data_IF_392458487877
#
_entry.id   IF_392458487877
#
_cell.length_a   1.000
_cell.length_b   1.000
_cell.length_c   1.000
_cell.angle_alpha   90.00
_cell.angle_beta   90.00
_cell.angle_gamma   90.00
#
_symmetry.space_group_name_H-M   'P 1'
#
loop_
_entity.id
_entity.type
_entity.pdbx_description
1 polymer ?
#
# COMPACT_ATOMS: atom_id res chain seq x y z
N UNK A 1 -16.73 -1.61 8.59
CA UNK A 1 -15.84 -1.54 7.63
C UNK A 1 -14.52 -2.55 7.47
N UNK A 2 -14.38 -2.90 8.57
CA UNK A 2 -12.98 -3.52 8.53
C UNK A 2 -12.99 -5.22 8.50
N UNK A 3 -14.32 -5.55 8.75
CA UNK A 3 -14.65 -6.80 8.61
C UNK A 3 -14.42 -8.07 7.39
N UNK A 4 -14.64 -7.22 6.29
CA UNK A 4 -14.68 -8.21 5.03
C UNK A 4 -12.96 -7.80 4.86
N UNK A 5 -12.15 -7.26 5.05
CA UNK A 5 -10.71 -7.59 5.04
C UNK A 5 -10.46 -8.60 5.65
N UNK A 6 -10.68 -8.75 6.97
CA UNK A 6 -9.77 -9.52 8.12
C UNK A 6 -10.81 -11.00 7.62
N UNK A 7 -12.26 -11.41 7.23
CA UNK A 7 -13.08 -12.29 6.86
C UNK A 7 -11.86 -12.80 5.74
N UNK A 8 -11.32 -12.15 4.58
CA UNK A 8 -10.24 -12.06 3.04
C UNK A 8 -9.53 -12.86 4.00
N UNK A 9 -8.54 -12.29 4.80
CA UNK A 9 -7.50 -12.81 5.69
C UNK A 9 -7.42 -14.26 5.80
N UNK A 10 -8.82 -14.68 6.75
CA UNK A 10 -9.08 -15.24 7.51
C UNK A 10 -8.92 -16.65 6.43
N UNK A 11 -9.76 -16.62 5.44
CA UNK A 11 -10.23 -17.45 4.51
C UNK A 11 -8.90 -18.12 3.23
N UNK A 12 -7.78 -17.01 3.92
CA UNK A 12 -6.85 -17.70 2.67
C UNK A 12 -6.91 -16.73 1.25
N UNK A 13 -8.57 -15.59 1.00
CA UNK A 13 -8.82 -14.77 -0.22
C UNK A 13 -7.70 -13.53 -0.19
N UNK A 14 -6.07 -13.91 -1.05
CA UNK A 14 -5.24 -13.05 -0.84
C UNK A 14 -5.14 -12.24 -2.61
N UNK A 15 -5.98 -12.53 -3.33
CA UNK A 15 -5.62 -12.16 -4.74
C UNK A 15 -4.76 -11.18 -5.05
N UNK A 16 -4.92 -10.00 -4.16
CA UNK A 16 -3.33 -8.83 -4.26
C UNK A 16 -2.76 -9.09 -4.18
N UNK A 17 -2.26 -10.14 -3.51
CA UNK A 17 -0.74 -10.44 -2.93
C UNK A 17 0.16 -11.31 -3.96
N UNK A 18 1.33 -9.93 -4.18
CA UNK A 18 2.39 -10.21 -5.01
C UNK A 18 3.50 -10.84 -4.48
N UNK A 19 3.84 -12.12 -3.92
CA UNK A 19 4.77 -13.11 -3.70
C UNK A 19 5.81 -12.38 -3.96
N UNK A 20 6.64 -11.70 -5.60
CA UNK A 20 7.84 -11.14 -5.82
C UNK A 20 8.09 -9.76 -5.72
N UNK A 21 7.06 -9.15 -5.33
CA UNK A 21 6.72 -8.24 -4.97
C UNK A 21 6.55 -6.75 -5.93
N UNK A 22 5.99 -5.46 -5.69
CA UNK A 22 6.03 -4.90 -7.21
C UNK A 22 6.81 -4.25 -8.06
N UNK A 23 7.00 -4.65 -9.27
CA UNK A 23 7.88 -4.08 -10.78
C UNK A 23 7.85 -2.85 -10.58
N UNK A 24 6.45 -2.37 -10.34
CA UNK A 24 6.46 -0.71 -10.92
C UNK A 24 7.67 -0.24 -9.28
N UNK A 25 7.35 -0.67 -8.20
CA UNK A 25 8.06 0.18 -6.94
C UNK A 25 9.54 -0.11 -7.44
N UNK A 26 9.89 -1.41 -7.60
CA UNK A 26 11.49 -1.79 -7.99
C UNK A 26 11.95 -0.64 -8.90
N UNK A 27 10.87 -0.44 -10.43
CA UNK A 27 11.39 0.05 -11.46
C UNK A 27 11.29 1.81 -11.45
N UNK A 28 10.64 2.36 -10.42
CA UNK A 28 10.00 3.73 -9.75
C UNK A 28 11.14 4.28 -8.59
N UNK A 29 11.05 3.52 -7.70
CA UNK A 29 11.59 4.21 -6.57
C UNK A 29 12.99 4.79 -6.64
N UNK A 30 13.81 5.83 -6.14
CA UNK A 30 14.59 6.46 -6.39
C UNK A 30 15.65 6.58 -4.96
N UNK A 31 14.83 6.28 -3.81
CA UNK A 31 15.50 7.16 -2.66
C UNK A 31 15.72 6.19 -1.28
N UNK A 32 16.62 6.43 -0.91
CA UNK A 32 17.39 5.71 0.22
C UNK A 32 17.65 7.04 1.94
N UNK A 33 17.65 5.98 2.62
CA UNK A 33 17.92 6.81 3.73
C UNK A 33 16.73 7.43 4.33
N UNK A 34 15.51 7.05 4.03
CA UNK A 34 14.02 7.43 4.12
C UNK A 34 13.45 6.73 5.15
N UNK A 35 12.60 7.07 5.91
CA UNK A 35 11.50 6.65 6.97
C UNK A 35 10.30 6.58 6.07
N UNK A 36 10.18 5.12 5.29
CA UNK A 36 8.60 5.08 4.55
C UNK A 36 7.66 4.32 5.26
N UNK A 37 6.49 5.07 4.90
CA UNK A 37 5.19 4.52 5.65
C UNK A 37 4.74 3.63 4.35
N UNK A 38 4.21 2.35 5.13
CA UNK A 38 3.25 1.75 3.72
C UNK A 38 1.91 1.73 4.48
N UNK A 39 1.05 2.37 3.89
CA UNK A 39 -0.34 1.95 4.90
C UNK A 39 -0.72 0.08 4.15
N UNK A 40 -1.56 0.04 4.78
CA UNK A 40 -2.62 -1.25 4.86
C UNK A 40 -1.67 -1.93 3.71
N UNK A 41 -0.29 -2.36 4.73
CA UNK A 41 0.83 -3.07 3.64
C UNK A 41 0.48 -4.52 3.49
N UNK A 42 -0.70 -5.15 4.21
CA UNK A 42 -0.95 -6.58 3.50
C UNK A 42 0.24 -7.32 4.27
N UNK A 43 1.01 -8.31 3.97
CA UNK A 43 2.37 -9.07 3.66
C UNK A 43 2.95 -8.52 3.00
N UNK A 44 3.31 -7.86 1.77
CA UNK A 44 4.32 -7.28 0.94
C UNK A 44 5.72 -7.47 1.16
N UNK A 45 6.53 -8.03 0.07
CA UNK A 45 7.95 -8.22 0.19
C UNK A 45 8.26 -7.10 0.23
N UNK A 46 7.26 -5.79 -0.28
CA UNK A 46 7.89 -4.80 -0.71
C UNK A 46 8.33 -3.89 0.61
N UNK A 47 7.70 -4.41 1.52
CA UNK A 47 8.82 -3.98 2.82
C UNK A 47 10.33 -4.71 3.04
N UNK A 48 10.31 -5.70 2.33
CA UNK A 48 11.93 -6.54 2.39
C UNK A 48 12.55 -5.50 1.80
N UNK A 49 12.35 -5.43 0.41
CA UNK A 49 12.76 -4.71 -0.71
C UNK A 49 13.07 -3.24 -0.61
N UNK A 50 12.23 -2.46 -0.13
CA UNK A 50 12.42 -1.13 0.11
C UNK A 50 13.40 -1.02 1.37
N UNK A 51 13.16 -1.62 2.13
CA UNK A 51 14.76 -2.00 3.55
C UNK A 51 16.18 -2.48 3.03
N UNK A 52 15.70 -3.10 1.96
CA UNK A 52 17.41 -3.67 1.21
C UNK A 52 17.67 -1.94 0.78
N UNK A 53 16.89 -1.31 0.02
CA UNK A 53 17.20 0.45 -0.48
C UNK A 53 17.81 1.13 0.44
N UNK A 54 18.17 0.69 1.72
CA UNK A 54 18.37 1.76 2.77
C UNK A 54 17.79 2.45 3.63
N UNK A 55 16.36 2.01 3.46
CA UNK A 55 15.13 2.97 3.82
C UNK A 55 15.02 1.90 5.63
N UNK A 56 14.21 2.77 6.45
CA UNK A 56 13.53 1.98 7.45
C UNK A 56 11.63 2.39 7.09
N UNK A 57 11.63 0.92 7.15
CA UNK A 57 10.40 0.90 6.33
C UNK A 57 8.92 0.65 7.82
N UNK A 58 8.40 1.17 7.58
CA UNK A 58 6.91 1.26 8.85
C UNK A 58 5.42 0.80 7.92
N UNK A 59 5.37 -0.23 7.72
CA UNK A 59 4.02 -0.75 7.36
C UNK A 59 3.03 -1.12 8.53
N UNK A 60 1.42 -0.42 8.27
CA UNK A 60 0.40 -0.30 9.24
C UNK A 60 -0.77 -1.44 8.41
N UNK A 61 -1.25 -2.43 9.08
CA UNK A 61 -2.50 -3.37 8.50
C UNK A 61 -2.99 -3.69 9.78
N UNK A 62 -4.11 -4.18 9.42
CA UNK A 62 -5.18 -3.67 10.39
C UNK A 62 -5.39 -5.51 10.60
N UNK A 63 -4.79 -6.39 9.65
CA UNK A 63 -5.14 -8.28 10.25
C UNK A 63 -3.71 -8.26 10.37
N UNK A 64 -3.56 -8.89 12.09
CA UNK A 64 -2.56 -9.43 12.80
C UNK A 64 -2.26 -10.75 12.07
N UNK A 65 -3.23 -11.59 11.24
CA UNK A 65 -2.55 -12.69 10.41
C UNK A 65 -1.94 -12.14 9.45
N UNK A 66 -1.80 -10.94 8.71
CA UNK A 66 -1.01 -10.67 7.59
C UNK A 66 0.15 -10.47 8.28
N UNK A 67 0.53 -9.59 9.32
CA UNK A 67 1.38 -9.37 10.01
C UNK A 67 2.28 -10.26 10.43
N UNK A 68 1.79 -11.67 11.20
CA UNK A 68 2.55 -12.46 11.55
C UNK A 68 2.97 -13.31 10.11
N UNK A 69 2.23 -13.24 9.44
CA UNK A 69 2.75 -14.43 8.07
C UNK A 69 4.00 -13.71 7.07
N UNK A 70 3.55 -12.21 7.40
CA UNK A 70 5.00 -11.27 6.41
C UNK A 70 6.48 -12.13 7.47
N UNK A 71 6.06 -11.96 8.73
CA UNK A 71 7.23 -12.29 9.43
C UNK A 71 7.53 -13.76 9.08
N UNK A 72 7.02 -14.66 9.29
CA UNK A 72 6.69 -16.11 9.41
C UNK A 72 7.07 -16.68 8.43
N UNK A 73 6.41 -16.52 6.83
CA UNK A 73 7.05 -16.59 5.35
C UNK A 73 8.30 -16.39 4.91
N UNK A 74 8.88 -15.43 5.72
CA UNK A 74 10.34 -14.79 5.52
C UNK A 74 10.73 -15.00 6.46
N UNK A 75 10.96 -15.68 7.71
CA UNK A 75 12.01 -16.39 8.64
C UNK A 75 12.39 -15.52 9.20
N UNK A 76 11.74 -14.35 9.76
CA UNK A 76 11.99 -12.85 10.43
C UNK A 76 11.79 -13.42 12.04
N UNK A 77 12.73 -13.23 12.33
CA UNK A 77 12.53 -13.28 13.86
C UNK A 77 12.28 -11.85 14.60
N UNK A 78 10.92 -11.30 15.51
CA UNK A 78 10.43 -10.10 15.61
C UNK A 78 10.31 -9.66 17.15
N UNK A 79 9.84 -8.67 17.52
CA UNK A 79 9.74 -8.84 18.98
C UNK A 79 8.74 -7.58 19.30
N UNK A 80 8.22 -7.59 20.23
CA UNK A 80 6.49 -6.84 20.53
C UNK A 80 7.25 -5.02 20.29
N UNK A 81 6.51 -3.97 20.35
CA UNK A 81 7.28 -2.84 20.65
C UNK A 81 6.16 -1.98 20.80
N UNK A 82 5.68 -0.90 21.25
CA UNK A 82 5.38 0.36 22.02
C UNK A 82 4.98 1.28 20.78
N UNK A 83 3.98 1.58 20.53
CA UNK A 83 3.46 2.55 19.60
C UNK A 83 2.06 3.31 19.78
N UNK A 84 1.49 4.17 18.94
CA UNK A 84 -0.12 4.35 18.84
C UNK A 84 -1.26 3.18 18.38
N UNK A 85 -0.11 2.21 18.09
CA UNK A 85 -0.97 0.88 17.82
C UNK A 85 -0.16 -0.32 18.25
N UNK A 86 -0.16 -1.73 18.69
CA UNK A 86 0.39 -2.49 19.01
C UNK A 86 1.35 -3.02 17.38
N UNK A 87 2.49 -3.21 18.10
CA UNK A 87 3.49 -3.41 16.94
C UNK A 87 4.29 -4.08 17.33
N UNK A 88 5.35 -4.65 15.88
CA UNK A 88 6.22 -5.73 16.07
C UNK A 88 7.51 -4.91 15.28
N UNK A 89 8.73 -5.02 15.63
CA UNK A 89 9.97 -4.72 14.98
C UNK A 89 10.52 -6.23 14.23
N UNK A 90 10.67 -6.18 13.91
CA UNK A 90 11.91 -7.05 12.97
C UNK A 90 13.42 -7.22 13.21
N UNK A 91 13.95 -8.56 14.03
CA UNK A 91 14.73 -8.32 14.76
C UNK A 91 16.42 -7.98 13.58
N UNK A 92 17.22 -7.23 14.15
CA UNK A 92 18.67 -7.22 13.44
C UNK A 92 17.68 -6.19 11.63
N UNK A 93 17.10 -6.02 11.41
CA UNK A 93 16.33 -5.26 10.64
C UNK A 93 15.52 -3.88 10.46
N UNK A 94 15.54 -2.83 9.90
CA UNK A 94 14.48 -1.54 9.93
C UNK A 94 13.09 -1.82 9.44
N UNK A 95 12.62 -2.82 9.95
CA UNK A 95 11.37 -3.15 9.59
C UNK A 95 10.32 -3.14 10.72
N UNK A 96 9.40 -1.90 11.02
CA UNK A 96 8.15 -2.74 11.92
C UNK A 96 6.57 -2.14 11.30
N UNK A 97 5.70 -3.10 12.19
CA UNK A 97 4.63 -3.11 11.50
C UNK A 97 3.79 -3.23 12.83
N UNK A 98 2.47 -2.23 12.47
CA UNK A 98 1.87 -2.09 13.83
C UNK A 98 0.86 -2.19 13.05
N UNK A 99 -0.24 -3.43 14.20
CA UNK A 99 -1.30 -3.95 13.54
C UNK A 99 -2.53 -3.10 13.94
N UNK A 100 -3.46 -2.92 13.55
CA UNK A 100 -5.20 -1.96 13.83
C UNK A 100 -5.24 -0.86 12.85
N UNK A 101 -6.32 -0.25 13.02
CA UNK A 101 -7.10 0.51 11.68
C UNK A 101 -6.29 1.52 11.85
N UNK A 102 -5.69 1.69 10.62
CA UNK A 102 -4.57 2.53 10.19
C UNK A 102 -5.09 4.35 10.58
N UNK A 103 -6.05 4.55 10.77
CA UNK A 103 -6.94 5.79 10.65
C UNK A 103 -6.62 5.99 12.54
N UNK A 104 -5.87 5.54 13.63
CA UNK A 104 -5.57 5.22 14.88
C UNK A 104 -4.01 5.55 14.73
N UNK A 105 -3.76 5.20 13.86
CA UNK A 105 -1.65 5.30 13.61
C UNK A 105 -1.17 6.64 13.80
N UNK A 106 -0.41 6.89 14.58
CA UNK A 106 -0.35 8.71 14.52
C UNK A 106 1.29 8.51 15.10
N UNK A 107 2.28 8.15 14.43
CA UNK A 107 3.67 7.40 15.21
C UNK A 107 4.14 8.21 13.54
N UNK A 108 4.05 9.33 13.02
CA UNK A 108 4.82 10.09 12.18
C UNK A 108 5.83 11.05 12.99
N UNK A 109 6.65 12.10 12.53
CA UNK A 109 6.82 11.79 10.70
C UNK A 109 7.30 11.26 10.24
N UNK A 110 7.02 11.10 8.81
CA UNK A 110 7.96 9.92 7.61
C UNK A 110 8.18 11.11 6.67
N UNK A 111 9.28 10.47 5.92
CA UNK A 111 9.40 11.27 4.89
C UNK A 111 9.73 10.61 3.51
N UNK A 112 9.02 9.38 3.66
CA UNK A 112 8.53 8.92 2.36
C UNK A 112 7.19 7.96 2.52
N UNK A 113 6.74 8.20 1.26
CA UNK A 113 5.34 7.01 1.41
C UNK A 113 5.28 6.26 0.31
N UNK A 114 5.21 5.19 0.12
CA UNK A 114 4.45 4.05 -0.39
C UNK A 114 3.27 3.26 -0.25
N UNK A 115 2.37 3.76 -1.57
CA UNK A 115 0.95 3.16 -1.70
C UNK A 115 0.90 2.26 -2.90
N UNK A 116 0.77 0.94 -2.52
CA UNK A 116 0.14 -0.10 -3.46
C UNK A 116 -0.85 -0.53 -3.09
N UNK A 117 -1.87 -0.44 -3.17
CA UNK A 117 -3.21 -1.14 -2.44
C UNK A 117 -3.68 -0.83 -1.72
N UNK A 118 -3.59 0.55 -1.01
CA UNK A 118 -4.49 1.04 0.12
C UNK A 118 -5.31 1.78 -0.50
N UNK A 119 -4.98 2.85 -1.33
CA UNK A 119 -5.98 3.98 -1.92
C UNK A 119 -7.17 3.55 -2.75
N UNK A 120 -6.76 2.26 -3.96
CA UNK A 120 -7.47 1.92 -4.49
C UNK A 120 -8.34 1.01 -3.96
N UNK A 121 -8.10 0.93 -2.61
CA UNK A 121 -9.33 -0.77 -1.84
C UNK A 121 -10.00 0.21 -1.35
N UNK A 122 -9.94 1.59 -1.24
CA UNK A 122 -10.86 2.39 -0.55
C UNK A 122 -12.57 2.88 -1.19
N UNK A 123 -13.55 2.37 -0.58
CA UNK A 123 -15.09 3.56 -1.28
C UNK A 123 -14.15 5.10 -1.23
N UNK A 124 -15.01 5.35 -2.43
CA UNK A 124 -14.91 6.70 -2.24
C UNK A 124 -14.96 7.96 -1.67
N UNK A 125 -15.84 7.64 -0.91
CA UNK A 125 -16.34 8.52 0.41
C UNK A 125 -15.57 8.02 1.63
N UNK A 126 -14.31 7.26 1.69
CA UNK A 126 -13.09 7.22 2.50
C UNK A 126 -11.88 7.98 2.34
N UNK A 127 -11.59 7.96 0.86
CA UNK A 127 -10.36 7.99 0.14
C UNK A 127 -10.10 9.69 1.09
N UNK A 128 -10.71 10.94 0.81
CA UNK A 128 -10.29 11.76 1.30
C UNK A 128 -10.17 11.88 2.69
N UNK A 129 -10.38 10.92 3.63
CA UNK A 129 -9.76 11.07 5.29
C UNK A 129 -8.55 10.34 4.83
N UNK A 130 -8.48 9.28 4.19
CA UNK A 130 -7.43 8.52 3.98
C UNK A 130 -6.20 9.33 3.71
N UNK A 131 -6.04 9.81 2.73
CA UNK A 131 -5.77 11.07 1.73
C UNK A 131 -5.25 12.03 3.06
N UNK A 132 -5.87 13.06 3.66
CA UNK A 132 -5.84 13.78 4.64
C UNK A 132 -4.74 12.70 5.94
N UNK A 133 -5.30 11.81 6.16
CA UNK A 133 -4.81 11.39 7.19
C UNK A 133 -3.32 10.78 6.37
N UNK A 134 -3.04 10.12 5.91
CA UNK A 134 -1.62 9.90 5.20
C UNK A 134 -0.86 11.54 5.39
N UNK A 135 -1.01 12.12 4.74
CA UNK A 135 -0.72 13.85 4.88
C UNK A 135 -0.57 14.24 6.22
N UNK A 136 -1.14 14.07 7.34
CA UNK A 136 -0.88 14.48 8.46
C UNK A 136 0.50 13.57 9.31
N UNK A 137 0.69 12.45 8.45
CA UNK A 137 1.71 11.81 9.05
C UNK A 137 2.93 12.30 8.32
N UNK A 138 2.93 12.37 7.07
CA UNK A 138 4.60 12.57 6.45
C UNK A 138 5.04 14.13 6.27
N UNK A 139 5.91 14.57 6.10
CA UNK A 139 6.79 15.65 6.02
C UNK A 139 6.26 16.58 4.95
N UNK A 140 6.34 18.00 4.65
CA UNK A 140 5.72 18.54 3.75
C UNK A 140 6.43 18.51 2.16
N UNK A 141 7.94 17.92 2.18
CA UNK A 141 8.77 17.74 1.38
C UNK A 141 8.93 16.05 0.85
N UNK A 142 7.96 14.96 1.99
CA UNK A 142 8.03 13.35 1.68
C UNK A 142 7.85 13.28 0.26
N UNK A 143 8.85 11.87 -0.29
CA UNK A 143 8.57 11.47 -1.11
C UNK A 143 7.89 10.88 -1.15
N UNK A 144 6.76 10.96 -2.49
CA UNK A 144 5.87 9.53 -2.57
C UNK A 144 5.74 8.75 -3.59
N UNK A 145 5.68 7.41 -3.57
CA UNK A 145 5.17 6.77 -4.68
C UNK A 145 4.01 6.05 -4.70
N UNK A 146 3.01 6.42 -5.47
CA UNK A 146 1.72 5.69 -5.60
C UNK A 146 1.30 4.91 -6.82
N UNK A 147 0.67 3.78 -6.84
CA UNK A 147 0.25 3.10 -7.99
C UNK A 147 -1.10 2.79 -7.81
N UNK A 148 -1.89 3.37 -8.45
CA UNK A 148 -3.12 2.79 -8.74
C UNK A 148 -3.42 2.29 -9.70
N UNK A 149 -4.83 2.05 -10.12
CA UNK A 149 -5.55 1.46 -11.34
C UNK A 149 -6.19 2.18 -12.23
N UNK A 150 -6.62 2.39 -13.87
CA UNK A 150 -7.02 2.79 -14.57
C UNK A 150 -7.99 1.88 -15.43
N UNK A 151 -9.39 2.03 -15.40
CA UNK A 151 -10.33 0.93 -16.25
C UNK A 151 -11.71 1.59 -15.94
N UNK A 152 -12.45 1.14 -17.09
CA UNK A 152 -13.92 1.39 -16.93
C UNK A 152 -15.02 0.81 -15.79
N UNK A 153 -14.89 1.56 -14.65
CA UNK A 153 -15.53 0.95 -13.59
C UNK A 153 -17.52 0.86 -13.73
N UNK A 154 -17.42 0.80 -14.98
CA UNK A 154 -19.17 0.81 -15.06
C UNK A 154 -19.25 -0.81 -15.76
N UNK A 155 -17.94 -1.36 -16.02
CA UNK A 155 -17.57 -2.47 -16.60
C UNK A 155 -17.61 -3.84 -15.55
N UNK A 156 -16.84 -3.48 -14.14
CA UNK A 156 -16.92 -4.03 -12.74
C UNK A 156 -16.54 -3.40 -11.66
N UNK A 157 -17.35 -3.83 -10.40
CA UNK A 157 -17.01 -2.76 -9.35
C UNK A 157 -15.55 -3.39 -8.66
N UNK A 158 -15.05 -2.79 -7.99
CA UNK A 158 -13.51 -2.60 -7.07
C UNK A 158 -14.04 -3.38 -5.81
N UNK A 159 -13.18 -3.64 -5.23
CA UNK A 159 -11.74 -3.40 -4.95
C UNK A 159 -11.20 -4.30 -5.78
N UNK A 160 -10.23 -3.68 -6.84
CA UNK A 160 -9.60 -2.73 -6.46
C UNK A 160 -10.30 -1.37 -7.45
N UNK A 161 -10.70 -0.16 -6.59
CA UNK A 161 -11.29 0.98 -7.53
C UNK A 161 -10.31 1.43 -8.31
N UNK A 162 -11.05 1.79 -10.08
CA UNK A 162 -10.57 2.81 -10.75
C UNK A 162 -10.35 4.07 -10.23
N UNK A 163 -9.07 4.52 -10.22
CA UNK A 163 -8.46 6.20 -10.02
C UNK A 163 -8.46 7.32 -10.99
N UNK A 164 -9.16 8.25 -11.13
CA UNK A 164 -9.42 9.20 -12.44
C UNK A 164 -8.00 10.17 -12.41
N UNK A 165 -7.22 10.53 -12.74
CA UNK A 165 -5.94 11.90 -12.63
C UNK A 165 -6.23 12.58 -11.64
N UNK A 166 -7.64 13.22 -11.97
CA UNK A 166 -7.90 14.70 -10.86
C UNK A 166 -8.42 14.62 -9.47
N UNK A 167 -8.80 12.70 -8.94
CA UNK A 167 -8.93 12.70 -7.93
C UNK A 167 -7.43 12.38 -7.37
N UNK A 168 -6.42 11.97 -7.80
CA UNK A 168 -5.19 11.75 -7.34
C UNK A 168 -4.72 12.63 -7.12
N UNK A 169 -4.28 13.76 -8.12
CA UNK A 169 -3.94 15.25 -7.89
C UNK A 169 -4.72 16.09 -6.92
N UNK A 170 -5.98 15.89 -6.77
CA UNK A 170 -6.81 16.45 -5.76
C UNK A 170 -6.34 16.02 -4.37
N UNK A 171 -6.27 15.17 -4.34
CA UNK A 171 -5.74 14.34 -2.79
C UNK A 171 -4.26 14.72 -2.42
N UNK A 172 -3.43 14.65 -3.34
CA UNK A 172 -1.73 14.84 -3.56
C UNK A 172 -1.67 15.93 -4.51
N UNK A 173 -1.62 16.74 -4.52
CA UNK A 173 -1.04 18.03 -5.43
C UNK A 173 0.64 18.15 -5.90
N UNK A 174 1.29 17.35 -5.08
CA UNK A 174 2.05 17.37 -5.37
C UNK A 174 2.93 15.67 -6.74
N UNK A 175 2.10 15.14 -6.05
CA UNK A 175 1.83 14.35 -7.31
C UNK A 175 1.76 14.21 -8.71
N UNK A 176 2.80 13.67 -9.72
CA UNK A 176 2.97 13.84 -11.36
C UNK A 176 2.17 12.32 -11.52
N UNK A 177 1.92 12.52 -12.57
CA UNK A 177 1.53 11.03 -13.28
C UNK A 177 2.89 10.85 -13.72
N UNK A 178 3.58 10.25 -13.30
CA UNK A 178 5.34 9.41 -14.16
C UNK A 178 5.10 8.23 -15.36
N UNK A 179 4.22 7.22 -15.17
CA UNK A 179 4.18 5.84 -16.08
C UNK A 179 2.35 5.69 -15.77
N UNK A 180 2.30 4.64 -17.37
CA UNK A 180 1.33 4.34 -17.67
C UNK A 180 1.44 2.95 -17.93
N UNK A 181 1.33 1.69 -17.30
CA UNK A 181 1.71 0.39 -17.92
C UNK A 181 0.22 -0.23 -18.14
N UNK A 182 -0.04 -0.89 -19.09
CA UNK A 182 -0.91 -2.16 -19.48
C UNK A 182 -0.76 -3.24 -18.57
N UNK A 183 -1.50 -3.45 -17.68
CA UNK A 183 -1.31 -4.83 -16.66
C UNK A 183 -2.91 -5.70 -17.01
N UNK A 184 -3.54 -5.54 -18.11
CA UNK A 184 -4.31 -6.56 -18.51
C UNK A 184 -4.01 -7.83 -18.45
N UNK A 185 -2.84 -8.23 -18.62
CA UNK A 185 -2.48 -9.50 -18.04
C UNK A 185 -2.97 -10.09 -16.92
N UNK A 186 -2.62 -9.02 -16.05
CA UNK A 186 -2.47 -9.48 -14.39
C UNK A 186 -3.99 -8.98 -13.48
N UNK A 187 -5.21 -8.35 -14.67
CA UNK A 187 -6.36 -8.56 -14.20
C UNK A 187 -6.93 -9.58 -12.84
N UNK A 188 -7.87 -9.50 -12.33
CA UNK A 188 -7.91 -9.95 -11.10
C UNK A 188 -8.94 -10.68 -12.58
N UNK A 189 -9.17 -11.95 -11.77
CA UNK A 189 -10.34 -13.06 -12.75
C UNK A 189 -11.91 -12.47 -13.16
N UNK A 190 -12.04 -12.01 -11.94
CA UNK A 190 -13.59 -11.12 -11.81
C UNK A 190 -13.73 -10.17 -12.55
N UNK A 191 -12.68 -9.18 -13.30
CA UNK A 191 -12.88 -8.20 -14.09
C UNK A 191 -12.43 -9.04 -15.96
N UNK A 192 -12.14 -9.72 -15.86
CA UNK A 192 -12.29 -10.56 -16.83
C UNK A 192 -13.18 -10.94 -17.10
N UNK A 193 -14.24 -11.72 -16.16
CA UNK A 193 -15.36 -12.41 -16.72
C UNK A 193 -16.37 -11.75 -16.59
N UNK A 194 -16.23 -10.17 -16.05
CA UNK A 194 -17.01 -9.26 -16.45
C UNK A 194 -17.07 -8.68 -18.08
N UNK A 195 -15.99 -8.86 -18.49
CA UNK A 195 -15.65 -8.42 -19.65
C UNK A 195 -14.78 -7.50 -19.97
N UNK A 196 -14.03 -6.50 -18.89
CA UNK A 196 -13.48 -5.81 -18.91
C UNK A 196 -11.82 -5.81 -20.03
N UNK A 197 -11.96 -5.21 -20.74
CA UNK A 197 -11.10 -5.14 -21.74
C UNK A 197 -9.58 -4.70 -21.53
N UNK A 198 -9.60 -3.58 -20.97
CA UNK A 198 -8.28 -3.24 -20.35
C UNK A 198 -8.48 -2.68 -19.14
N UNK A 199 -6.93 -3.28 -18.14
CA UNK A 199 -6.67 -1.88 -16.92
C UNK A 199 -5.28 -1.51 -17.23
N UNK A 200 -4.69 -0.13 -16.68
CA UNK A 200 -3.64 0.14 -16.61
C UNK A 200 -3.03 0.45 -15.08
N UNK A 201 -1.78 -0.18 -14.13
CA UNK A 201 -1.52 0.44 -13.41
C UNK A 201 -0.78 1.99 -13.74
N UNK A 202 -1.15 2.55 -13.03
CA UNK A 202 -0.37 4.49 -13.33
C UNK A 202 0.60 4.50 -11.92
N UNK A 203 1.13 4.87 -11.97
CA UNK A 203 2.49 5.13 -11.31
C UNK A 203 2.52 6.95 -11.21
N UNK A 204 2.58 6.98 -9.70
CA UNK A 204 2.24 8.51 -9.49
C UNK A 204 3.37 8.75 -8.47
N UNK A 205 4.43 10.08 -8.60
CA UNK A 205 5.79 10.48 -7.81
C UNK A 205 5.67 11.88 -7.37
N UNK A 206 6.12 12.20 -6.59
CA UNK A 206 6.47 13.53 -6.10
C UNK A 206 7.99 13.27 -5.35
N UNK A 207 8.58 14.37 -5.83
CA UNK A 207 9.78 14.22 -5.05
C UNK A 207 10.18 15.49 -4.32
#
# INVERSE_FOLDING_TARGET
MNEPWIERWQEGRTGWHEPTGNGNLQAHWKWSGRRVLVPMCGKTVDLLWLEQQGNEVVGVELSEIAVLAFFEENGIEYESVDGSLPGYQAVGRQISLYCGDYFNFTDGPFDAHYDRGALIALQADLRPRYARHTSSLLTDDAAQLVITVEYDQAVCDGPPFSLVSEEVTGHWPRLQRHAVIDDTENAPPKFLEAGLEVIHEVVWIAS
#
